data_IF_124856327191
#
_entry.id   IF_124856327191
#
_cell.length_a   1.000
_cell.length_b   1.000
_cell.length_c   1.000
_cell.angle_alpha   90.00
_cell.angle_beta   90.00
_cell.angle_gamma   90.00
#
_symmetry.space_group_name_H-M   'P 1'
#
loop_
_entity.id
_entity.type
_entity.pdbx_description
1 polymer ?
#
# COMPACT_ATOMS: atom_id res chain seq x y z
N UNK A 1 5.43 -9.13 -14.48
CA UNK A 1 4.22 -10.41 -13.31
C UNK A 1 3.75 -9.10 -13.35
N UNK A 2 2.71 -9.00 -12.86
CA UNK A 2 1.40 -8.46 -11.98
C UNK A 2 0.83 -8.93 -11.57
N UNK A 3 1.22 -8.30 -9.80
CA UNK A 3 0.22 -8.94 -8.42
C UNK A 3 -0.47 -7.58 -8.05
N UNK A 4 -1.68 -8.30 -8.21
CA UNK A 4 -3.08 -7.57 -7.37
C UNK A 4 -2.93 -7.77 -6.12
N UNK A 5 -2.84 -6.74 -5.29
CA UNK A 5 -3.17 -6.34 -3.72
C UNK A 5 -3.91 -5.61 -3.15
N UNK A 6 -5.12 -5.02 -4.38
CA UNK A 6 -6.14 -4.75 -3.71
C UNK A 6 -7.62 -3.97 -4.78
N UNK A 7 -8.23 -3.99 -4.59
CA UNK A 7 -9.88 -4.11 -5.12
C UNK A 7 -10.42 -2.51 -4.92
N UNK A 8 -10.17 -1.50 -5.91
CA UNK A 8 -10.51 -0.21 -5.74
C UNK A 8 -12.32 0.23 -6.34
N UNK A 9 -11.96 -0.72 -7.52
CA UNK A 9 -13.60 -0.26 -8.22
C UNK A 9 -14.21 -1.55 -8.61
N UNK A 10 -14.58 -2.44 -7.27
CA UNK A 10 -14.89 -3.58 -7.22
C UNK A 10 -14.07 -4.79 -7.79
N UNK A 11 -14.42 -6.00 -7.13
CA UNK A 11 -13.93 -7.62 -7.30
C UNK A 11 -13.97 -7.72 -9.01
N UNK A 12 -14.53 -7.71 -9.89
CA UNK A 12 -15.21 -8.41 -11.14
C UNK A 12 -14.69 -7.34 -12.70
N UNK A 13 -13.74 -7.82 -13.38
CA UNK A 13 -13.30 -6.83 -14.23
C UNK A 13 -12.99 -8.09 -15.42
N UNK A 14 -13.62 -7.19 -16.36
CA UNK A 14 -13.69 -7.82 -18.24
C UNK A 14 -11.91 -7.63 -18.52
N UNK A 15 -11.16 -8.72 -18.81
CA UNK A 15 -9.65 -8.60 -19.50
C UNK A 15 -9.42 -9.32 -20.77
N UNK A 16 -8.63 -8.51 -21.27
CA UNK A 16 -8.22 -8.85 -22.68
C UNK A 16 -6.89 -9.67 -22.66
N UNK A 17 -6.92 -11.12 -22.40
CA UNK A 17 -5.34 -11.83 -22.03
C UNK A 17 -4.60 -12.13 -23.19
N UNK A 18 -4.93 -11.57 -24.50
CA UNK A 18 -3.54 -11.49 -25.60
C UNK A 18 -2.24 -11.09 -25.23
N UNK A 19 -2.19 -9.92 -24.08
CA UNK A 19 -1.36 -9.69 -23.61
C UNK A 19 -0.48 -10.57 -22.77
N UNK A 20 -0.95 -11.36 -21.94
CA UNK A 20 -0.56 -12.55 -20.99
C UNK A 20 -0.31 -13.39 -22.06
N UNK A 21 -0.45 -14.24 -22.76
CA UNK A 21 0.26 -14.63 -23.67
C UNK A 21 0.86 -14.26 -24.34
N UNK A 22 0.90 -13.08 -25.10
CA UNK A 22 2.17 -12.74 -25.77
C UNK A 22 3.79 -12.53 -25.13
N UNK A 23 3.53 -11.93 -23.90
CA UNK A 23 4.37 -11.40 -23.00
C UNK A 23 4.68 -12.68 -22.08
N UNK A 24 3.49 -13.75 -22.09
CA UNK A 24 4.31 -14.52 -20.78
C UNK A 24 3.73 -14.42 -19.43
N UNK A 25 2.87 -13.43 -18.95
CA UNK A 25 2.90 -12.71 -17.92
C UNK A 25 2.18 -13.56 -16.62
N UNK A 26 2.75 -13.50 -15.40
CA UNK A 26 2.52 -14.17 -14.21
C UNK A 26 1.51 -13.15 -13.45
N UNK A 27 0.28 -13.49 -13.66
CA UNK A 27 -1.01 -12.58 -12.49
C UNK A 27 -1.14 -13.49 -11.54
N UNK A 28 -1.26 -12.93 -10.07
CA UNK A 28 -0.93 -13.49 -8.75
C UNK A 28 -1.58 -12.52 -8.13
N UNK A 29 -2.33 -13.08 -6.86
CA UNK A 29 -2.90 -11.89 -6.48
C UNK A 29 -2.11 -12.00 -4.44
N UNK A 30 -2.18 -11.02 -3.63
CA UNK A 30 -1.41 -11.08 -2.37
C UNK A 30 -2.23 -9.94 -1.47
N UNK A 31 -2.52 -10.73 -0.72
CA UNK A 31 -3.25 -10.18 0.54
C UNK A 31 -2.35 -10.09 2.10
N UNK A 32 -2.13 -9.40 2.69
CA UNK A 32 -1.43 -9.63 4.04
C UNK A 32 -2.13 -10.00 5.41
N UNK A 33 -3.30 -9.89 4.95
CA UNK A 33 -4.03 -9.91 6.30
C UNK A 33 -4.30 -11.55 6.95
N UNK A 34 -4.65 -12.49 5.93
CA UNK A 34 -4.32 -13.92 6.16
C UNK A 34 -3.25 -14.62 6.36
N UNK A 35 -2.34 -14.08 6.27
CA UNK A 35 -1.10 -14.64 6.53
C UNK A 35 -0.67 -14.97 8.13
N UNK A 36 0.03 -15.94 8.16
CA UNK A 36 0.72 -16.30 9.40
C UNK A 36 1.81 -15.53 10.33
N UNK A 37 1.86 -15.56 11.41
CA UNK A 37 2.45 -14.51 12.39
C UNK A 37 4.17 -14.63 11.61
N UNK A 38 4.58 -15.80 11.30
CA UNK A 38 5.67 -16.34 11.18
C UNK A 38 6.11 -15.87 9.50
N UNK A 39 5.35 -15.72 8.99
CA UNK A 39 5.39 -14.93 7.52
C UNK A 39 5.07 -13.36 7.55
N UNK A 40 4.68 -12.85 8.18
CA UNK A 40 4.45 -11.27 8.68
C UNK A 40 5.88 -11.02 8.96
N UNK A 41 6.49 -11.65 10.25
CA UNK A 41 7.52 -11.59 10.47
C UNK A 41 8.83 -11.93 10.05
N UNK A 42 8.87 -12.57 8.77
CA UNK A 42 9.75 -13.06 7.58
C UNK A 42 9.40 -11.50 6.92
N UNK A 43 8.72 -10.84 6.49
CA UNK A 43 8.58 -9.72 5.90
C UNK A 43 8.84 -8.63 6.51
N UNK A 44 8.48 -8.43 8.10
CA UNK A 44 9.24 -7.55 8.75
C UNK A 44 10.49 -7.60 8.64
N UNK A 45 11.02 -8.25 8.62
CA UNK A 45 13.06 -8.58 9.06
C UNK A 45 13.54 -8.10 7.76
N UNK A 46 12.60 -8.25 6.56
CA UNK A 46 13.17 -8.76 5.09
C UNK A 46 13.25 -6.86 4.92
N UNK A 47 12.19 -5.89 5.24
CA UNK A 47 11.83 -4.86 4.79
C UNK A 47 12.82 -4.07 5.75
N UNK A 48 13.23 -4.37 7.37
CA UNK A 48 14.32 -3.44 8.21
C UNK A 48 15.49 -3.98 7.62
N UNK A 49 15.85 -4.91 6.94
CA UNK A 49 17.64 -5.04 6.50
C UNK A 49 17.36 -4.28 4.90
N UNK A 50 16.77 -4.36 4.24
CA UNK A 50 16.83 -3.62 2.88
C UNK A 50 16.18 -2.12 2.50
N UNK A 51 14.80 -1.91 3.56
CA UNK A 51 14.29 -0.74 2.77
C UNK A 51 14.45 0.39 3.55
N UNK A 52 14.81 0.21 5.38
CA UNK A 52 14.89 1.37 6.37
C UNK A 52 15.98 1.84 6.61
N UNK A 53 17.48 1.17 5.55
CA UNK A 53 18.57 2.06 5.36
C UNK A 53 18.38 3.57 3.96
N UNK A 54 17.33 2.46 2.84
CA UNK A 54 16.60 4.24 2.21
C UNK A 54 15.83 4.99 2.49
N UNK A 55 15.06 4.33 3.84
CA UNK A 55 14.27 5.94 4.72
C UNK A 55 15.28 6.58 5.47
N UNK A 56 16.17 5.90 5.74
CA UNK A 56 16.94 6.77 7.16
C UNK A 56 18.43 7.61 6.13
N UNK A 57 18.74 7.22 5.02
CA UNK A 57 19.11 7.88 4.32
C UNK A 57 18.97 8.52 3.42
N UNK A 58 17.46 8.72 3.30
CA UNK A 58 16.39 9.60 2.64
C UNK A 58 16.22 9.13 0.95
N UNK A 59 16.80 8.21 0.84
CA UNK A 59 16.95 7.85 -0.95
C UNK A 59 15.66 7.73 -1.40
N UNK A 60 14.39 7.01 -0.09
CA UNK A 60 13.26 6.98 -0.37
C UNK A 60 12.60 7.76 0.53
N UNK A 61 11.30 8.49 0.34
CA UNK A 61 10.29 9.28 1.50
C UNK A 61 9.41 9.23 0.72
N UNK A 62 8.35 8.96 1.53
CA UNK A 62 6.84 8.93 1.57
C UNK A 62 6.12 10.54 1.18
N UNK A 63 5.35 10.43 0.47
CA UNK A 63 4.81 11.43 0.31
C UNK A 63 3.97 11.51 1.10
N UNK A 64 4.06 13.04 1.82
CA UNK A 64 2.52 13.16 2.92
C UNK A 64 1.76 13.97 2.44
N UNK A 65 0.64 13.67 1.96
CA UNK A 65 -0.60 14.52 1.59
C UNK A 65 -0.84 15.91 2.79
N UNK A 66 -1.36 15.21 4.38
CA UNK A 66 -1.34 16.16 4.77
C UNK A 66 -1.43 14.92 6.10
N UNK A 67 -1.12 16.31 7.54
CA UNK A 67 -1.04 15.57 8.28
C UNK A 67 -2.52 16.17 9.15
N UNK A 68 -2.89 15.03 10.34
CA UNK A 68 -3.78 15.86 11.09
C UNK A 68 -3.66 15.85 12.69
N UNK A 69 -4.20 16.40 13.28
CA UNK A 69 -4.23 15.69 14.81
C UNK A 69 -5.66 14.44 15.09
N UNK A 70 -4.78 13.33 15.69
CA UNK A 70 -5.73 12.35 15.62
C UNK A 70 -7.20 12.51 16.25
N UNK A 71 -7.33 13.51 16.98
CA UNK A 71 -9.15 14.13 17.10
C UNK A 71 -9.74 14.22 15.74
N UNK A 72 -9.19 14.69 15.20
CA UNK A 72 -9.89 14.97 13.92
C UNK A 72 -9.71 13.56 12.55
N UNK A 73 -9.22 12.57 13.17
CA UNK A 73 -9.76 11.10 12.12
C UNK A 73 -10.79 10.69 11.07
N UNK A 74 -11.99 12.13 11.93
CA UNK A 74 -12.93 11.94 11.17
C UNK A 74 -13.00 12.87 9.71
N UNK A 75 -12.43 14.25 9.94
CA UNK A 75 -11.92 15.24 8.93
C UNK A 75 -11.05 14.08 7.32
N UNK A 76 -9.87 13.53 8.43
CA UNK A 76 -8.94 12.91 7.75
C UNK A 76 -9.45 11.50 6.66
N UNK A 77 -10.40 11.04 7.40
CA UNK A 77 -11.22 10.25 6.77
C UNK A 77 -11.99 10.45 5.64
N UNK A 78 -12.67 12.39 5.96
CA UNK A 78 -13.56 12.31 4.82
C UNK A 78 -12.69 13.10 3.44
N UNK A 79 -11.57 13.83 3.68
CA UNK A 79 -10.37 13.65 2.62
C UNK A 79 -10.07 12.15 2.04
N UNK A 80 -9.73 11.13 2.41
CA UNK A 80 -9.35 10.21 1.47
C UNK A 80 -10.46 9.47 0.98
N UNK A 81 -12.20 9.44 1.23
CA UNK A 81 -12.83 8.97 0.53
C UNK A 81 -13.23 10.03 -0.54
N UNK A 82 -13.18 11.30 -0.70
CA UNK A 82 -12.70 12.30 -1.68
C UNK A 82 -12.11 11.76 -2.94
N UNK A 83 -10.93 10.97 -2.46
CA UNK A 83 -9.87 10.61 -3.42
C UNK A 83 -9.07 11.81 -3.77
N UNK A 84 -8.85 13.03 -3.19
CA UNK A 84 -8.08 14.19 -4.02
C UNK A 84 -6.93 13.82 -3.11
N UNK A 85 -6.26 13.14 -2.36
CA UNK A 85 -5.27 13.24 -1.90
C UNK A 85 -4.11 12.06 -2.33
N UNK A 86 -2.64 12.69 -2.24
CA UNK A 86 -1.92 12.04 -3.50
C UNK A 86 -1.29 11.61 -2.31
N UNK A 87 -0.47 10.21 -1.96
CA UNK A 87 0.42 9.59 -1.08
C UNK A 87 -0.71 9.75 0.71
N UNK A 88 0.22 10.09 1.42
CA UNK A 88 -0.28 9.17 2.77
C UNK A 88 -1.12 10.53 3.46
N UNK A 89 -2.27 10.23 4.22
CA UNK A 89 -2.63 10.82 5.23
C UNK A 89 -2.23 10.48 6.49
N UNK A 90 -1.61 11.37 7.47
CA UNK A 90 -1.05 10.82 8.74
C UNK A 90 -1.89 11.12 10.25
N UNK A 91 -2.19 10.48 10.67
CA UNK A 91 -2.84 11.24 11.72
C UNK A 91 -1.76 11.10 13.21
N UNK A 92 -1.25 12.13 13.52
CA UNK A 92 -0.89 13.00 15.24
C UNK A 92 -1.36 12.10 16.46
N UNK A 93 -1.51 11.45 17.07
CA UNK A 93 -1.73 11.40 18.67
C UNK A 93 -1.29 12.44 19.24
N UNK A 94 -2.19 12.35 20.36
CA UNK A 94 -2.06 13.81 21.59
C UNK A 94 -0.34 13.22 22.07
N UNK A 95 0.32 14.42 22.38
CA UNK A 95 1.89 14.00 22.83
C UNK A 95 1.35 13.53 24.40
#
# INVERSE_FOLDING_TARGET
RLVQIALMQGSKAEVDFRSLLLKRVTLTGSTLRPRSVEEKTKIAQALQKNVWPLLESGAIRPIIHQTFPLKQASEAHRLMESSAHIGKILLKPAD
#
